data_IF_143071900165
#
_entry.id   IF_143071900165
#
_cell.length_a   1.000
_cell.length_b   1.000
_cell.length_c   1.000
_cell.angle_alpha   90.00
_cell.angle_beta   90.00
_cell.angle_gamma   90.00
#
_symmetry.space_group_name_H-M   'P 1'
#
loop_
_entity.id
_entity.type
_entity.pdbx_description
1 polymer ?
#
# COMPACT_ATOMS: atom_id res chain seq x y z
N UNK A 1 10.53 -8.54 20.24
CA UNK A 1 9.72 -6.90 19.86
C UNK A 1 9.00 -7.21 21.11
N UNK A 2 9.58 -5.93 22.16
CA UNK A 2 8.35 -5.31 22.99
C UNK A 2 7.00 -5.04 22.45
N UNK A 3 5.85 -5.90 22.97
CA UNK A 3 4.38 -5.18 22.66
C UNK A 3 4.18 -3.48 22.64
N UNK A 4 4.64 -2.93 22.79
CA UNK A 4 4.84 -1.45 22.33
C UNK A 4 5.39 -0.73 21.22
N UNK A 5 6.63 -1.79 20.72
CA UNK A 5 7.38 -1.03 19.61
C UNK A 5 6.23 -1.47 18.19
N UNK A 6 5.27 -3.06 18.26
CA UNK A 6 4.71 -3.58 17.65
C UNK A 6 3.42 -2.54 17.16
N UNK A 7 2.71 -2.13 18.33
CA UNK A 7 1.88 -1.17 18.74
C UNK A 7 2.06 0.18 17.52
N UNK A 8 3.05 0.71 18.07
CA UNK A 8 3.54 2.05 17.46
C UNK A 8 3.85 1.61 16.20
N UNK A 9 4.36 0.87 15.58
CA UNK A 9 4.31 0.32 13.61
C UNK A 9 3.26 -0.05 13.55
N UNK A 10 2.08 -0.55 14.14
CA UNK A 10 0.53 -0.56 13.36
C UNK A 10 -0.07 0.57 13.40
N UNK A 11 0.15 1.87 14.15
CA UNK A 11 -0.77 3.16 14.73
C UNK A 11 -0.08 4.05 13.17
N UNK A 12 1.52 3.93 13.27
CA UNK A 12 1.96 5.01 12.00
C UNK A 12 1.71 3.91 10.59
N UNK A 13 1.27 2.93 10.67
CA UNK A 13 0.94 2.04 9.22
C UNK A 13 -0.12 2.71 8.64
N UNK A 14 -1.37 2.43 9.74
CA UNK A 14 -2.35 3.00 9.97
C UNK A 14 -2.96 4.08 9.46
N UNK A 15 -1.99 5.32 10.19
CA UNK A 15 -2.35 6.85 10.05
C UNK A 15 -1.59 7.10 8.88
N UNK A 16 -0.63 6.42 8.12
CA UNK A 16 -0.34 7.04 6.78
C UNK A 16 -0.96 6.28 6.09
N UNK A 17 -1.67 5.49 5.97
CA UNK A 17 -2.70 5.20 5.25
C UNK A 17 -3.91 5.52 4.97
N UNK A 18 -4.60 5.80 6.05
CA UNK A 18 -5.51 7.29 6.29
C UNK A 18 -5.37 8.60 5.99
N UNK A 19 -4.25 9.00 6.50
CA UNK A 19 -3.77 10.25 5.62
C UNK A 19 -3.76 9.98 3.57
N UNK A 20 -2.83 9.28 3.29
CA UNK A 20 -3.02 8.79 2.05
C UNK A 20 -4.35 8.56 1.26
N UNK A 21 -4.91 8.05 1.72
CA UNK A 21 -6.79 8.30 1.14
C UNK A 21 -7.72 9.62 1.30
N UNK A 22 -7.02 10.07 2.64
CA UNK A 22 -7.76 11.28 2.67
C UNK A 22 -7.28 12.43 1.41
N UNK A 23 -6.01 12.17 1.15
CA UNK A 23 -4.70 13.21 -0.14
C UNK A 23 -5.87 12.81 -2.04
N UNK A 24 -6.05 11.49 -1.25
CA UNK A 24 -6.89 10.75 -3.09
C UNK A 24 -8.49 11.49 -3.02
N UNK A 25 -9.21 11.59 -1.85
CA UNK A 25 -10.56 11.78 -1.78
C UNK A 25 -10.09 13.75 -2.06
N UNK A 26 -9.66 14.13 -1.50
CA UNK A 26 -9.25 15.76 -1.55
C UNK A 26 -9.08 16.03 -2.93
N UNK A 27 -7.65 15.02 -4.09
CA UNK A 27 -7.34 15.58 -5.22
C UNK A 27 -8.57 15.05 -6.36
N UNK A 28 -9.52 14.03 -5.87
CA UNK A 28 -10.40 13.69 -6.81
C UNK A 28 -11.67 14.67 -6.45
N UNK A 29 -11.77 15.40 -5.20
CA UNK A 29 -12.66 16.93 -5.03
C UNK A 29 -12.35 17.99 -5.89
N UNK A 30 -11.03 17.97 -6.31
CA UNK A 30 -10.36 19.29 -6.73
C UNK A 30 -10.66 19.35 -8.47
N UNK A 31 -9.93 17.86 -8.75
CA UNK A 31 -9.93 17.70 -10.14
C UNK A 31 -10.46 16.70 -11.09
N UNK A 32 -10.92 16.22 -10.18
CA UNK A 32 -11.79 14.66 -10.54
C UNK A 32 -11.03 13.75 -11.48
N UNK A 33 -11.58 12.90 -12.81
CA UNK A 33 -10.85 11.88 -12.98
C UNK A 33 -9.45 13.29 -13.93
N UNK A 34 -9.54 14.09 -14.49
CA UNK A 34 -9.17 14.93 -15.24
C UNK A 34 -7.65 15.16 -14.60
N UNK A 35 -7.41 15.27 -13.45
CA UNK A 35 -6.22 15.13 -12.87
C UNK A 35 -4.71 14.47 -13.50
N UNK A 36 -5.64 13.07 -13.91
CA UNK A 36 -4.61 11.85 -14.27
C UNK A 36 -4.15 12.67 -15.96
N UNK A 37 -4.64 13.17 -16.73
CA UNK A 37 -4.09 13.71 -18.00
C UNK A 37 -2.87 15.03 -17.47
N UNK A 38 -3.02 15.73 -16.69
CA UNK A 38 -1.94 16.49 -16.76
C UNK A 38 -1.07 16.11 -16.22
N UNK A 39 -0.94 14.35 -14.92
CA UNK A 39 0.21 14.05 -14.27
C UNK A 39 0.86 13.20 -15.57
N UNK A 40 0.32 12.52 -16.57
CA UNK A 40 0.58 11.94 -17.60
C UNK A 40 1.55 12.55 -18.65
N UNK A 41 0.71 14.20 -18.73
CA UNK A 41 1.57 15.36 -19.86
C UNK A 41 3.14 15.59 -19.22
N UNK A 42 3.22 15.47 -17.65
CA UNK A 42 4.44 15.96 -16.95
C UNK A 42 5.59 14.94 -16.66
N UNK A 43 6.42 15.19 -16.86
CA UNK A 43 7.33 13.67 -17.16
C UNK A 43 7.80 13.03 -15.61
N UNK A 44 7.76 13.76 -14.76
CA UNK A 44 8.13 13.70 -12.75
C UNK A 44 6.86 13.06 -12.84
N UNK A 45 5.20 13.25 -13.42
CA UNK A 45 4.39 12.73 -13.19
C UNK A 45 4.47 11.12 -13.19
N UNK A 46 5.28 10.65 -14.74
CA UNK A 46 5.15 9.35 -15.31
C UNK A 46 6.39 9.19 -14.36
N UNK A 47 7.65 9.41 -14.01
CA UNK A 47 8.14 8.97 -13.61
C UNK A 47 7.62 8.99 -12.00
N UNK A 48 6.61 9.07 -11.66
CA UNK A 48 6.40 8.73 -9.89
C UNK A 48 5.22 8.03 -10.01
N UNK A 49 4.66 8.07 -11.06
CA UNK A 49 3.62 6.47 -11.30
C UNK A 49 4.28 5.56 -11.89
N UNK A 50 5.14 5.48 -12.50
CA UNK A 50 6.65 4.07 -12.26
C UNK A 50 7.12 3.44 -11.11
N UNK A 51 7.03 4.71 -10.47
CA UNK A 51 7.85 4.79 -8.58
C UNK A 51 6.88 3.57 -7.88
N UNK A 52 5.15 4.21 -8.20
CA UNK A 52 4.54 3.23 -7.62
C UNK A 52 4.13 1.97 -8.01
N UNK A 53 3.82 1.48 -9.63
CA UNK A 53 3.98 0.56 -10.00
C UNK A 53 5.47 -0.41 -9.69
N UNK A 54 6.65 0.11 -9.54
CA UNK A 54 7.77 -0.80 -9.11
C UNK A 54 7.29 -1.23 -7.79
N UNK A 55 7.16 -0.43 -6.85
CA UNK A 55 6.46 -0.63 -5.59
C UNK A 55 5.48 -1.55 -5.72
N UNK A 56 4.63 -1.44 -5.94
CA UNK A 56 3.53 -2.78 -6.39
C UNK A 56 4.45 -3.91 -6.60
N UNK A 57 5.69 -4.01 -7.41
CA UNK A 57 6.10 -5.08 -7.89
C UNK A 57 6.41 -5.52 -6.74
N UNK A 58 7.63 -4.85 -6.32
CA UNK A 58 8.56 -5.30 -4.95
C UNK A 58 7.48 -4.98 -3.61
N UNK A 59 6.19 -5.03 -3.30
CA UNK A 59 5.63 -5.28 -2.29
C UNK A 59 4.98 -7.07 -2.89
N UNK A 60 4.85 -7.02 -4.27
CA UNK A 60 3.97 -8.24 -4.24
C UNK A 60 4.99 -9.60 -4.48
N UNK A 61 6.06 -9.08 -4.28
CA UNK A 61 7.07 -10.32 -4.49
C UNK A 61 7.12 -10.68 -2.75
N UNK A 62 7.61 -9.37 -1.83
CA UNK A 62 7.11 -9.90 -0.58
C UNK A 62 6.31 -10.50 -0.15
N UNK A 63 5.26 -10.31 -0.87
CA UNK A 63 3.77 -10.79 -0.12
C UNK A 63 3.77 -12.49 -0.58
N UNK A 64 4.14 -12.69 -2.02
CA UNK A 64 4.23 -14.25 -2.82
C UNK A 64 5.21 -15.15 -1.97
N UNK A 65 6.23 -14.35 -1.21
CA UNK A 65 7.27 -14.77 -0.21
C UNK A 65 6.63 -15.48 1.24
N UNK A 66 5.98 -14.07 1.38
CA UNK A 66 5.24 -14.81 3.00
C UNK A 66 3.91 -15.11 2.98
N UNK A 67 2.93 -15.67 1.52
CA UNK A 67 2.14 -16.25 1.99
C UNK A 67 2.30 -17.84 1.42
N UNK A 68 1.31 -18.52 2.03
CA UNK A 68 1.87 -20.08 1.71
C UNK A 68 1.14 -20.30 0.74
N UNK A 69 0.38 -19.77 0.22
CA UNK A 69 -0.72 -19.92 -0.68
C UNK A 69 -0.65 -19.09 -2.14
N UNK A 70 -0.44 -19.27 -2.98
CA UNK A 70 -0.01 -18.18 -4.48
C UNK A 70 -1.44 -17.44 -4.93
N UNK A 71 -2.84 -18.28 -4.19
CA UNK A 71 -4.25 -17.58 -4.79
C UNK A 71 -4.09 -16.61 -3.76
N UNK A 72 -3.92 -16.42 -2.70
CA UNK A 72 -3.95 -15.65 -1.56
C UNK A 72 -2.89 -14.43 -1.80
N UNK A 73 -1.37 -14.69 -2.44
CA UNK A 73 -0.80 -13.93 -2.90
C UNK A 73 -1.44 -13.33 -3.88
N UNK A 74 -1.89 -13.46 -4.94
CA UNK A 74 -2.30 -13.15 -6.04
C UNK A 74 -3.35 -12.10 -5.92
N UNK A 75 -4.20 -12.56 -4.85
CA UNK A 75 -5.57 -11.82 -4.59
C UNK A 75 -5.15 -10.41 -3.71
N UNK A 76 -3.98 -10.64 -3.13
CA UNK A 76 -3.63 -9.23 -2.33
C UNK A 76 -2.50 -8.59 -3.15
N UNK A 77 -2.01 -8.86 -4.31
CA UNK A 77 -1.17 -8.38 -5.38
C UNK A 77 -1.76 -7.40 -5.98
N UNK A 78 -2.87 -7.90 -6.65
CA UNK A 78 -3.40 -7.64 -7.90
C UNK A 78 -3.97 -5.89 -7.67
N UNK A 79 -4.75 -6.41 -6.75
CA UNK A 79 -5.47 -4.94 -6.17
C UNK A 79 -4.61 -3.66 -6.44
N UNK A 80 -2.85 -3.95 -5.83
CA UNK A 80 -2.13 -3.17 -5.71
C UNK A 80 -2.00 -2.21 -6.87
N UNK A 81 -2.43 -2.61 -7.84
CA UNK A 81 -2.09 -1.99 -8.77
C UNK A 81 -2.89 -0.87 -9.91
N UNK A 82 -4.23 -1.49 -8.96
CA UNK A 82 -5.41 -0.04 -9.07
C UNK A 82 -5.74 0.50 -8.31
N UNK A 83 -5.23 0.11 -6.93
CA UNK A 83 -5.93 1.01 -5.27
C UNK A 83 -4.37 1.33 -4.75
N UNK A 84 -3.40 1.24 -5.59
CA UNK A 84 -2.05 1.51 -4.96
C UNK A 84 -1.80 0.84 -3.57
N UNK A 85 -1.03 1.75 -3.22
CA UNK A 85 -0.17 1.14 -1.64
C UNK A 85 -1.14 0.90 -0.26
N UNK A 86 -2.11 1.33 -0.65
CA UNK A 86 -3.83 0.93 0.12
C UNK A 86 -3.78 -0.25 0.70
N UNK A 87 -3.73 -0.90 -0.56
CA UNK A 87 -3.65 -2.37 -0.38
C UNK A 87 -2.90 -3.21 0.51
N UNK A 88 -1.62 -2.52 0.37
CA UNK A 88 -0.42 -2.83 1.16
C UNK A 88 -0.31 -2.34 2.37
N UNK A 89 -1.04 -1.39 2.82
CA UNK A 89 -0.92 -0.82 4.07
C UNK A 89 -2.35 -2.38 4.67
N UNK A 90 -3.24 -2.12 4.04
CA UNK A 90 -4.09 -3.37 4.89
C UNK A 90 -3.67 -4.76 4.98
N UNK A 91 -2.49 -5.16 4.05
CA UNK A 91 -1.93 -6.75 4.19
C UNK A 91 -1.07 -6.28 5.31
N UNK A 92 -0.02 -5.72 5.09
CA UNK A 92 0.76 -5.31 6.14
C UNK A 92 0.16 -5.41 7.72
N UNK A 93 -0.71 -4.60 8.45
CA UNK A 93 -1.80 -4.89 9.28
C UNK A 93 -2.47 -6.20 9.91
N UNK A 94 -2.77 -6.90 8.82
CA UNK A 94 -3.55 -7.78 8.80
C UNK A 94 -3.06 -9.08 8.79
N UNK A 95 -1.69 -9.25 7.83
CA UNK A 95 -1.22 -10.41 7.67
C UNK A 95 0.17 -10.41 8.88
N UNK A 96 1.00 -9.14 8.17
CA UNK A 96 2.85 -9.36 8.21
C UNK A 96 2.60 -8.99 10.10
N UNK A 97 2.51 -8.18 10.55
CA UNK A 97 2.55 -7.56 11.97
C UNK A 97 1.78 -8.35 13.22
N UNK A 98 0.53 -9.24 12.47
CA UNK A 98 0.38 -9.87 13.85
C UNK A 98 1.05 -11.20 13.89
N UNK A 99 1.31 -11.71 12.71
CA UNK A 99 2.76 -12.63 12.56
C UNK A 99 3.95 -12.40 13.61
N UNK A 100 4.31 -11.18 13.55
CA UNK A 100 5.35 -10.56 14.37
C UNK A 100 5.50 -10.67 15.97
N UNK A 101 3.94 -10.69 16.54
CA UNK A 101 3.40 -10.49 18.12
C UNK A 101 4.40 -11.51 18.25
N UNK A 102 5.04 -11.24 19.37
CA UNK A 102 5.37 -13.04 20.14
C UNK A 102 4.01 -13.47 20.88
N UNK A 103 3.55 -15.01 20.41
CA UNK A 103 2.57 -15.75 21.28
C UNK A 103 3.37 -15.44 22.64
N UNK A 104 2.58 -15.41 23.63
CA UNK A 104 2.88 -16.02 24.63
C UNK A 104 3.39 -17.30 24.97
#
# INVERSE_FOLDING_TARGET
>A
MTNNKARVIQIIVAAAGILFLAMCVNAYRAVGGSGFDNVLAEPWGVVTLLDVMLGGVCMGAVIFAHEKQKRVALAWTLPIFLLGHVVSVVWVLVRFLPRMRPNH
#
